data_IF_371451220364
#
_entry.id   IF_371451220364
#
_cell.length_a   1.000
_cell.length_b   1.000
_cell.length_c   1.000
_cell.angle_alpha   90.00
_cell.angle_beta   90.00
_cell.angle_gamma   90.00
#
_symmetry.space_group_name_H-M   'P 1'
#
loop_
_entity.id
_entity.type
_entity.pdbx_description
1 polymer ?
#
# COMPACT_ATOMS: atom_id res chain seq x y z
N UNK A 1 67.43 -11.41 -5.98
CA UNK A 1 66.51 -12.47 -5.85
C UNK A 1 64.92 -12.39 -4.83
N UNK A 2 64.59 -10.91 -4.49
CA UNK A 2 63.58 -10.45 -3.46
C UNK A 2 62.07 -9.74 -4.82
N UNK A 3 62.27 -9.80 -6.30
CA UNK A 3 61.29 -9.02 -6.60
C UNK A 3 60.34 -10.05 -7.23
N UNK A 4 60.45 -11.27 -7.30
CA UNK A 4 60.01 -12.24 -7.14
C UNK A 4 58.63 -12.99 -6.36
N UNK A 5 59.49 -13.01 -5.51
CA UNK A 5 58.58 -13.11 -3.71
C UNK A 5 57.39 -11.83 -3.78
N UNK A 6 58.08 -10.56 -4.11
CA UNK A 6 57.24 -9.06 -3.97
C UNK A 6 55.75 -9.22 -5.46
N UNK A 7 55.60 -9.49 -6.28
CA UNK A 7 54.58 -10.14 -7.38
C UNK A 7 53.68 -11.11 -6.74
N UNK A 8 54.13 -12.61 -6.29
CA UNK A 8 53.15 -13.87 -5.96
C UNK A 8 52.44 -13.08 -5.05
N UNK A 9 53.38 -12.42 -3.60
CA UNK A 9 52.73 -11.64 -2.70
C UNK A 9 51.27 -10.62 -2.86
N UNK A 10 51.17 -10.19 -4.21
CA UNK A 10 50.33 -8.48 -4.74
C UNK A 10 49.63 -9.52 -5.36
N UNK A 11 49.70 -10.61 -6.18
CA UNK A 11 48.52 -11.49 -6.68
C UNK A 11 48.13 -12.26 -6.09
N UNK A 12 48.65 -12.69 -4.92
CA UNK A 12 47.63 -13.23 -3.70
C UNK A 12 46.51 -12.83 -2.58
N UNK A 13 47.28 -11.58 -2.86
CA UNK A 13 45.97 -10.46 -1.93
C UNK A 13 45.53 -9.83 -3.03
N UNK A 14 45.54 -9.65 -4.24
CA UNK A 14 43.93 -9.04 -5.24
C UNK A 14 43.29 -10.26 -5.10
N UNK A 15 43.92 -11.47 -5.52
CA UNK A 15 42.93 -12.40 -5.42
C UNK A 15 41.85 -12.89 -4.18
N UNK A 16 42.40 -12.42 -2.48
CA UNK A 16 41.92 -12.49 -2.06
C UNK A 16 40.78 -11.47 -1.63
N UNK A 17 40.97 -9.97 -2.50
CA UNK A 17 40.24 -9.44 -2.49
C UNK A 17 39.14 -9.63 -3.47
N UNK A 18 39.07 -10.12 -4.45
CA UNK A 18 38.27 -10.57 -5.96
C UNK A 18 37.60 -11.01 -4.90
N UNK A 19 37.56 -12.32 -3.94
CA UNK A 19 36.51 -12.85 -3.32
C UNK A 19 35.70 -11.87 -2.33
N UNK A 20 36.30 -11.76 -2.06
CA UNK A 20 35.75 -10.78 -0.71
C UNK A 20 34.72 -9.85 -1.61
N UNK A 21 34.72 -9.40 -2.18
CA UNK A 21 33.92 -8.78 -3.12
C UNK A 21 32.86 -9.63 -4.20
N UNK A 22 33.15 -10.88 -4.27
CA UNK A 22 32.16 -11.76 -4.56
C UNK A 22 31.26 -12.20 -3.78
N UNK A 23 31.62 -12.34 -2.67
CA UNK A 23 31.00 -13.23 -1.16
C UNK A 23 30.18 -11.58 -0.82
N UNK A 24 30.95 -10.99 -0.61
CA UNK A 24 30.12 -9.50 -0.68
C UNK A 24 28.72 -8.89 -1.38
N UNK A 25 28.91 -9.42 -2.95
CA UNK A 25 28.25 -9.34 -3.75
C UNK A 25 26.77 -10.09 -3.88
N UNK A 26 27.15 -11.51 -3.29
CA UNK A 26 26.38 -12.45 -3.04
C UNK A 26 25.11 -12.20 -1.73
N UNK A 27 25.63 -12.11 -1.13
CA UNK A 27 25.20 -11.43 0.27
C UNK A 27 24.04 -10.39 -0.07
N UNK A 28 24.88 -8.94 -0.46
CA UNK A 28 23.91 -8.04 -1.04
C UNK A 28 22.83 -8.52 -1.97
N UNK A 29 23.01 -8.87 -2.89
CA UNK A 29 21.58 -9.77 -3.93
C UNK A 29 21.11 -10.72 -3.28
N UNK A 30 21.52 -11.35 -2.06
CA UNK A 30 20.50 -12.28 -1.72
C UNK A 30 19.50 -11.57 -0.77
N UNK A 31 20.23 -10.39 0.63
CA UNK A 31 19.66 -9.76 0.71
C UNK A 31 18.29 -8.83 0.36
N UNK A 32 18.33 -8.23 -0.98
CA UNK A 32 17.92 -7.26 -1.83
C UNK A 32 16.59 -8.43 -2.56
N UNK A 33 16.71 -9.60 -2.64
CA UNK A 33 15.73 -10.68 -3.29
C UNK A 33 14.84 -10.84 -2.65
N UNK A 34 15.10 -10.25 -0.66
CA UNK A 34 13.92 -10.70 0.05
C UNK A 34 13.22 -9.79 0.74
N UNK A 35 14.08 -8.41 0.79
CA UNK A 35 13.96 -7.20 1.20
C UNK A 35 12.63 -6.52 0.24
N UNK A 36 13.16 -6.37 -1.09
CA UNK A 36 12.33 -5.40 -2.17
C UNK A 36 10.57 -5.81 -1.96
N UNK A 37 10.51 -7.95 -2.24
CA UNK A 37 9.37 -8.28 -2.42
C UNK A 37 8.26 -7.66 -0.87
N UNK A 38 9.09 -8.11 0.13
CA UNK A 38 8.80 -7.61 1.72
C UNK A 38 8.55 -6.59 1.56
N UNK A 39 9.08 -5.16 1.50
CA UNK A 39 8.36 -3.95 1.37
C UNK A 39 7.44 -3.37 0.17
N UNK A 40 7.44 -3.95 -1.12
CA UNK A 40 6.62 -3.95 -1.96
C UNK A 40 5.10 -4.56 -1.14
N UNK A 41 5.13 -5.56 -0.68
CA UNK A 41 3.61 -6.39 0.07
C UNK A 41 3.61 -5.36 0.99
N UNK A 42 4.38 -4.75 1.76
CA UNK A 42 3.98 -4.24 2.88
C UNK A 42 3.17 -2.68 2.40
N UNK A 43 3.94 -2.45 1.66
CA UNK A 43 3.28 -0.41 1.52
C UNK A 43 2.33 -0.94 0.68
N UNK A 44 1.49 -2.10 -0.16
CA UNK A 44 0.72 -2.54 -0.97
C UNK A 44 -0.27 -2.70 -0.09
N UNK A 45 -0.14 -3.59 1.13
CA UNK A 45 -1.00 -3.90 2.75
C UNK A 45 -1.60 -2.48 3.20
N UNK A 46 -0.34 -1.58 3.36
CA UNK A 46 -1.17 -0.53 3.98
C UNK A 46 -1.74 1.50 3.21
N UNK A 47 -1.74 0.80 1.87
CA UNK A 47 -2.16 1.25 0.76
C UNK A 47 -4.06 0.73 1.25
N UNK A 48 -3.93 -0.30 1.18
CA UNK A 48 -5.44 -1.04 1.11
C UNK A 48 -5.67 -0.63 2.34
N UNK A 49 -5.11 -0.74 3.54
CA UNK A 49 -5.64 -0.49 5.03
C UNK A 49 -6.32 1.38 4.89
N UNK A 50 -5.32 2.29 4.44
CA UNK A 50 -5.68 3.23 3.89
C UNK A 50 -7.23 3.65 3.29
N UNK A 51 -7.52 3.10 2.02
CA UNK A 51 -8.63 3.33 1.07
C UNK A 51 -9.83 2.98 2.30
N UNK A 52 -9.54 1.48 2.54
CA UNK A 52 -10.77 1.00 3.79
C UNK A 52 -10.69 1.68 4.93
N UNK A 53 -10.25 2.86 5.23
CA UNK A 53 -10.65 3.63 6.19
C UNK A 53 -10.60 4.96 5.64
N UNK A 54 -10.32 5.71 4.68
CA UNK A 54 -10.97 6.52 3.87
C UNK A 54 -12.55 6.20 3.04
N UNK A 55 -12.73 5.09 2.75
CA UNK A 55 -14.79 4.66 2.35
C UNK A 55 -15.07 4.56 3.52
N UNK A 56 -14.63 4.10 4.94
CA UNK A 56 -15.48 3.94 6.43
C UNK A 56 -15.49 5.66 6.38
N UNK A 57 -14.35 6.47 6.37
CA UNK A 57 -14.93 7.92 6.96
C UNK A 57 -15.85 8.24 5.78
N UNK A 58 -15.85 8.11 4.55
CA UNK A 58 -16.73 9.03 3.56
C UNK A 58 -18.34 8.53 3.96
N UNK A 59 -18.12 7.19 4.20
CA UNK A 59 -19.63 6.67 4.26
C UNK A 59 -19.85 7.10 5.76
N UNK A 60 -19.19 7.25 6.61
CA UNK A 60 -19.93 8.03 7.93
C UNK A 60 -20.50 9.25 7.77
N UNK A 61 -19.06 10.51 7.30
CA UNK A 61 -19.43 11.56 6.84
C UNK A 61 -20.43 11.89 6.46
N UNK A 62 -21.35 10.82 5.20
CA UNK A 62 -22.43 11.09 4.01
C UNK A 62 -23.42 10.60 5.17
N UNK A 63 -23.41 9.49 6.00
CA UNK A 63 -24.41 9.17 7.20
C UNK A 63 -25.16 10.34 7.75
N UNK A 64 -24.14 11.08 7.96
CA UNK A 64 -24.49 12.00 9.32
C UNK A 64 -25.67 13.17 8.41
N UNK A 65 -25.57 13.63 7.06
CA UNK A 65 -25.87 14.47 6.48
C UNK A 65 -26.74 13.98 5.45
N UNK A 66 -26.93 12.14 5.27
CA UNK A 66 -27.92 12.23 4.70
C UNK A 66 -29.45 12.15 5.02
N UNK A 67 -30.11 12.99 3.96
CA UNK A 67 -31.80 13.41 4.12
C UNK A 67 -32.53 12.62 3.27
N UNK A 68 -33.51 11.37 3.73
CA UNK A 68 -34.48 10.72 2.85
C UNK A 68 -34.89 10.50 1.91
N UNK A 69 -35.20 12.18 1.27
CA UNK A 69 -35.96 12.13 0.34
C UNK A 69 -35.29 13.43 -1.07
N UNK A 70 -33.96 13.08 -0.84
CA UNK A 70 -33.13 13.51 -2.14
C UNK A 70 -32.53 12.12 -2.60
N UNK A 71 -32.01 11.64 -4.01
CA UNK A 71 -30.82 10.94 -4.49
C UNK A 71 -29.84 12.56 -4.80
N UNK A 72 -28.51 12.34 -4.14
CA UNK A 72 -27.80 12.46 -4.71
C UNK A 72 -26.30 12.08 -4.54
N UNK A 73 -25.63 12.85 -5.78
CA UNK A 73 -24.44 12.27 -6.24
C UNK A 73 -23.24 12.63 -6.23
N UNK A 74 -22.00 12.34 -5.39
CA UNK A 74 -20.78 13.41 -5.40
C UNK A 74 -19.69 12.78 -5.16
N UNK A 75 -18.66 13.28 -6.06
CA UNK A 75 -17.60 12.62 -6.03
C UNK A 75 -16.76 13.64 -5.59
N UNK A 76 -15.63 12.38 -4.21
CA UNK A 76 -14.66 13.17 -3.80
C UNK A 76 -13.38 12.90 -4.18
N UNK A 77 -12.60 13.87 -4.11
CA UNK A 77 -10.73 13.20 -4.27
C UNK A 77 -10.05 13.65 -3.01
N UNK A 78 -9.91 12.38 -2.78
CA UNK A 78 -9.02 12.36 -1.39
C UNK A 78 -7.94 12.08 -1.74
N UNK A 79 -6.13 12.13 -1.67
CA UNK A 79 -5.05 11.47 -2.23
C UNK A 79 -4.91 10.27 -2.87
N UNK A 80 -5.25 10.87 -4.78
CA UNK A 80 -4.76 10.09 -5.57
C UNK A 80 -5.81 9.06 -5.36
N UNK A 81 -6.89 8.77 -4.60
CA UNK A 81 -8.25 8.26 -5.43
C UNK A 81 -9.39 9.39 -4.94
N UNK A 82 -10.30 8.83 -6.22
CA UNK A 82 -11.71 9.37 -6.21
C UNK A 82 -12.52 8.09 -5.84
N UNK A 83 -13.32 8.58 -5.02
CA UNK A 83 -14.58 8.31 -4.11
C UNK A 83 -15.88 8.61 -5.07
N UNK A 84 -16.40 7.82 -5.18
CA UNK A 84 -17.96 8.25 -5.70
C UNK A 84 -19.06 8.18 -4.42
N UNK A 85 -19.30 9.21 -4.17
CA UNK A 85 -20.79 8.84 -3.13
C UNK A 85 -22.01 8.86 -3.77
N UNK A 86 -22.94 8.04 -3.62
CA UNK A 86 -24.21 7.50 -4.10
C UNK A 86 -25.65 7.36 -3.00
N UNK A 87 -25.75 8.37 -2.81
CA UNK A 87 -27.09 8.81 -2.02
C UNK A 87 -28.59 8.11 -2.42
N UNK A 88 -29.11 7.14 -2.03
CA UNK A 88 -30.38 7.18 -2.30
C UNK A 88 -31.70 7.28 -0.97
N UNK A 89 -33.27 6.94 -1.49
CA UNK A 89 -33.98 7.06 0.05
C UNK A 89 -33.40 5.99 0.44
N UNK A 90 -32.85 4.78 0.50
CA UNK A 90 -32.87 3.58 1.01
C UNK A 90 -31.14 3.50 1.58
N UNK A 91 -30.33 4.00 0.95
CA UNK A 91 -29.03 3.33 1.01
C UNK A 91 -28.14 4.39 0.79
N UNK A 92 -26.85 4.15 1.23
CA UNK A 92 -25.63 5.33 0.93
C UNK A 92 -24.66 4.15 0.30
N UNK A 93 -23.91 4.38 -0.67
CA UNK A 93 -22.86 3.64 -1.22
C UNK A 93 -21.51 4.32 -1.58
N UNK A 94 -20.48 4.11 -0.96
CA UNK A 94 -19.70 4.74 -1.58
C UNK A 94 -18.47 3.76 -2.39
N UNK A 95 -18.13 4.14 -3.36
CA UNK A 95 -17.23 3.40 -4.35
C UNK A 95 -15.60 3.91 -4.43
N UNK A 96 -14.86 3.55 -3.98
CA UNK A 96 -13.55 3.60 -4.81
C UNK A 96 -13.25 3.48 -5.98
N UNK A 97 -12.01 4.10 -7.09
CA UNK A 97 -11.52 4.33 -8.03
C UNK A 97 -10.79 2.68 -8.11
N UNK A 98 -10.22 1.84 -7.19
CA UNK A 98 -9.84 0.96 -6.85
C UNK A 98 -10.44 -0.56 -6.82
N UNK A 99 -11.73 -0.27 -6.46
CA UNK A 99 -12.43 -1.42 -6.70
C UNK A 99 -13.51 -2.05 -5.39
N UNK A 100 -12.91 -1.23 -4.60
CA UNK A 100 -13.25 -1.28 -3.11
C UNK A 100 -14.54 -0.42 -3.09
N UNK A 101 -15.56 -1.26 -2.47
CA UNK A 101 -16.92 -0.51 -2.41
C UNK A 101 -17.88 -1.17 -1.38
N UNK A 102 -18.20 0.15 -0.34
CA UNK A 102 -19.20 -0.24 1.03
C UNK A 102 -20.15 0.24 0.90
N UNK A 103 -21.07 -0.41 0.91
CA UNK A 103 -22.75 0.03 0.91
C UNK A 103 -23.34 0.14 2.95
N UNK A 104 -23.99 0.94 2.82
CA UNK A 104 -24.57 1.15 4.15
C UNK A 104 -26.28 1.34 4.02
N UNK A 105 -26.98 0.01 4.14
CA UNK A 105 -28.11 0.02 3.55
C UNK A 105 -29.37 0.43 5.33
N UNK A 106 -30.41 0.97 5.24
CA UNK A 106 -31.61 1.18 6.12
C UNK A 106 -32.58 -0.20 6.43
N UNK A 107 -32.27 -1.21 6.98
CA UNK A 107 -32.89 -2.24 7.29
C UNK A 107 -34.40 -1.58 7.95
N UNK A 108 -34.40 -1.16 9.16
CA UNK A 108 -35.30 -0.87 10.04
C UNK A 108 -35.20 0.35 10.76
N UNK A 109 -36.53 1.29 11.22
CA UNK A 109 -36.42 2.02 11.85
C UNK A 109 -37.64 2.06 12.64
N UNK A 110 -37.27 1.24 14.31
CA UNK A 110 -38.07 1.70 15.09
C UNK A 110 -38.10 2.55 16.45
N UNK A 111 -38.79 3.71 16.22
CA UNK A 111 -39.41 5.06 17.04
C UNK A 111 -39.40 4.12 18.37
N UNK A 112 -38.96 4.43 19.24
CA UNK A 112 -39.62 4.30 20.56
C UNK A 112 -39.89 5.80 21.27
N UNK A 113 -41.34 5.48 21.05
CA UNK A 113 -43.02 5.90 21.38
C UNK A 113 -42.56 6.31 22.86
#
# INVERSE_FOLDING_TARGET
>A
MNYRKKNDFLTIQDGFILLESLVSLSLLTFILMFSIPLTVNLISYLEMQRIEVEIDRALYDSSRVWQRRNSFSESHESYNQSLDIIETENAITVEGNQGAEKRLEVISVSWNE
#
